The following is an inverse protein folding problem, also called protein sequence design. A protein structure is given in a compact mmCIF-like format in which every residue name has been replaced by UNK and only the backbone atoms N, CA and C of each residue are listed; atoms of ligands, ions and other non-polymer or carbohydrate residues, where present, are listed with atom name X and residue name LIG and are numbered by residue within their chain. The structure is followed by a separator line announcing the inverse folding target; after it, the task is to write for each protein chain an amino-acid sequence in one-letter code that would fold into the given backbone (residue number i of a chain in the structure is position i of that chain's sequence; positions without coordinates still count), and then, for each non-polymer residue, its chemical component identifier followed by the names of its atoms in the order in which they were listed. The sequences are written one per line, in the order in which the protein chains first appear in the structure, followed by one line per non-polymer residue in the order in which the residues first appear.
data_IF_776226057389
#
_entry.id   IF_776226057389
#
_cell.length_a   1.000
_cell.length_b   1.000
_cell.length_c   1.000
_cell.angle_alpha   90.00
_cell.angle_beta   90.00
_cell.angle_gamma   90.00
#
_symmetry.space_group_name_H-M   'P 1'
#
loop_
_entity.id
_entity.type
_entity.pdbx_description
1 polymer ?
#
# COMPACT_ATOMS: atom_id res chain seq x y z
N UNK A 1 17.42 48.57 62.32
CA UNK A 1 17.64 48.68 61.10
C UNK A 1 18.35 47.63 60.47
N UNK A 2 17.83 46.40 59.90
CA UNK A 2 18.30 45.25 59.42
C UNK A 2 18.30 45.26 58.00
N UNK A 3 19.63 45.71 57.21
CA UNK A 3 19.71 45.49 56.15
C UNK A 3 19.70 44.08 55.49
N UNK A 4 19.21 42.95 54.72
CA UNK A 4 19.21 41.87 54.21
C UNK A 4 19.89 42.26 53.02
N UNK A 5 21.22 42.10 52.75
CA UNK A 5 21.98 41.57 51.81
C UNK A 5 21.23 40.53 50.60
N UNK A 6 20.81 40.78 49.48
CA UNK A 6 20.02 39.91 48.69
C UNK A 6 20.87 39.28 47.43
N UNK A 7 22.27 38.83 47.54
CA UNK A 7 22.84 38.32 46.41
C UNK A 7 22.48 37.33 46.22
N UNK A 8 21.81 36.75 45.15
CA UNK A 8 21.42 35.49 44.80
C UNK A 8 22.86 34.99 43.80
N UNK A 9 23.52 34.32 44.47
CA UNK A 9 24.57 33.37 43.77
C UNK A 9 24.39 33.21 42.36
N UNK A 10 24.84 33.87 41.93
CA UNK A 10 25.25 33.39 39.64
C UNK A 10 25.03 31.84 39.80
N UNK A 11 26.03 30.87 40.08
CA UNK A 11 25.94 29.58 40.76
C UNK A 11 24.59 28.78 40.99
N UNK A 12 23.86 29.11 41.39
CA UNK A 12 22.96 28.44 41.69
C UNK A 12 21.95 28.45 40.65
N UNK A 13 21.65 29.85 39.53
CA UNK A 13 20.63 29.60 38.68
C UNK A 13 21.17 29.09 37.52
N UNK A 14 22.90 28.50 37.10
CA UNK A 14 23.36 27.57 36.32
C UNK A 14 22.80 26.57 36.47
N UNK A 15 22.77 25.84 37.77
CA UNK A 15 22.62 24.56 38.32
C UNK A 15 20.84 24.48 37.80
N UNK A 16 20.11 25.22 38.07
CA UNK A 16 18.61 24.96 37.70
C UNK A 16 18.69 24.98 36.36
N UNK A 17 19.19 25.74 35.61
CA UNK A 17 18.98 25.80 34.09
C UNK A 17 19.70 24.52 33.44
N UNK A 18 20.60 23.61 33.88
CA UNK A 18 21.68 22.23 33.47
C UNK A 18 20.42 21.13 33.91
N UNK A 19 19.19 21.60 34.81
CA UNK A 19 18.57 20.42 35.14
C UNK A 19 17.34 19.72 34.34
N UNK A 20 16.85 21.53 34.11
CA UNK A 20 15.72 22.00 32.99
C UNK A 20 16.08 21.13 31.09
N UNK A 21 17.46 20.77 30.75
CA UNK A 21 17.28 20.73 29.91
C UNK A 21 17.74 18.94 29.51
N UNK A 22 17.63 18.48 30.60
CA UNK A 22 18.00 16.67 30.24
C UNK A 22 16.86 16.12 30.10
N UNK A 23 15.69 16.72 30.13
CA UNK A 23 14.35 15.86 30.22
C UNK A 23 13.61 16.18 29.24
N UNK A 24 14.27 16.80 28.31
CA UNK A 24 13.68 16.82 26.65
C UNK A 24 13.92 15.44 25.81
N UNK A 25 14.84 14.70 25.81
CA UNK A 25 15.50 13.83 24.71
C UNK A 25 15.19 12.68 25.31
N UNK A 26 13.75 12.41 25.77
CA UNK A 26 13.43 10.99 25.84
C UNK A 26 11.77 10.73 25.76
N UNK A 27 10.97 10.81 24.57
CA UNK A 27 10.02 10.20 23.74
C UNK A 27 9.82 10.43 22.83
N UNK A 28 10.83 9.83 21.49
CA UNK A 28 10.47 9.55 20.45
C UNK A 28 10.39 8.04 20.69
N UNK A 29 9.43 7.63 20.95
CA UNK A 29 8.80 6.80 20.53
C UNK A 29 8.06 6.67 19.58
N UNK A 30 8.49 6.29 18.02
CA UNK A 30 7.40 6.43 16.89
C UNK A 30 5.86 6.55 17.11
N UNK A 31 5.34 7.30 16.83
CA UNK A 31 4.05 7.78 16.21
C UNK A 31 4.27 6.97 15.22
N UNK A 32 3.47 6.06 15.35
CA UNK A 32 3.20 4.94 13.88
C UNK A 32 2.25 6.03 13.85
N UNK A 33 2.06 6.42 12.19
CA UNK A 33 1.06 7.24 11.73
C UNK A 33 -0.22 6.35 11.36
N UNK A 34 -1.17 6.28 12.10
CA UNK A 34 -2.01 5.49 12.30
C UNK A 34 -3.26 5.97 10.92
N UNK A 35 -2.30 6.47 9.91
CA UNK A 35 -3.18 7.19 8.83
C UNK A 35 -2.16 6.06 7.74
N UNK A 36 -1.47 5.67 7.86
CA UNK A 36 -0.35 4.62 6.98
C UNK A 36 -1.18 3.36 6.52
N UNK A 37 -1.36 3.15 5.14
CA UNK A 37 -1.68 2.08 4.52
C UNK A 37 -0.81 1.35 4.06
N UNK A 38 -0.31 0.28 4.73
CA UNK A 38 0.76 -0.64 4.24
C UNK A 38 0.64 -2.00 3.58
N UNK A 39 0.52 -2.20 2.51
CA UNK A 39 1.02 -3.47 1.81
C UNK A 39 1.82 -4.06 2.24
N UNK A 40 1.87 -5.62 2.13
CA UNK A 40 2.87 -6.83 2.49
C UNK A 40 2.39 -7.93 1.35
N UNK A 41 3.74 -8.40 0.74
CA UNK A 41 4.06 -9.94 0.07
C UNK A 41 4.46 -10.19 1.22
N UNK A 42 4.69 -11.82 1.32
CA UNK A 42 5.28 -12.65 1.92
C UNK A 42 6.45 -12.89 0.84
N UNK A 43 7.05 -12.45 -0.02
CA UNK A 43 8.28 -12.60 -0.63
C UNK A 43 8.85 -11.04 -1.55
N UNK A 44 10.08 -11.01 -1.26
CA UNK A 44 10.88 -9.64 -2.26
C UNK A 44 10.59 -10.46 -3.75
N UNK A 45 11.29 -11.29 -4.18
CA UNK A 45 11.23 -11.89 -5.65
C UNK A 45 9.63 -13.00 -5.92
N UNK A 46 9.02 -12.47 -6.59
CA UNK A 46 7.64 -13.05 -7.33
C UNK A 46 7.59 -14.58 -7.41
N UNK A 47 7.33 -15.27 -6.81
CA UNK A 47 7.55 -17.30 -6.42
C UNK A 47 6.74 -17.26 -7.95
N UNK A 48 7.14 -18.44 -8.55
CA UNK A 48 7.00 -19.10 -10.00
C UNK A 48 5.43 -19.32 -10.13
N UNK A 49 4.75 -19.63 -8.97
CA UNK A 49 3.31 -19.98 -8.84
C UNK A 49 2.35 -19.01 -9.35
N UNK A 50 3.36 -17.17 -8.78
CA UNK A 50 2.53 -16.30 -9.50
C UNK A 50 2.43 -15.54 -10.90
N UNK A 51 3.34 -16.80 -11.59
CA UNK A 51 3.72 -15.84 -12.85
C UNK A 51 3.27 -16.55 -14.27
N UNK A 52 3.55 -16.07 -15.16
CA UNK A 52 3.05 -17.06 -16.35
C UNK A 52 3.99 -18.39 -16.95
N UNK A 53 4.95 -18.45 -15.91
CA UNK A 53 5.90 -20.27 -15.79
C UNK A 53 5.25 -21.30 -14.70
N UNK A 54 3.94 -20.83 -14.45
CA UNK A 54 3.15 -21.44 -12.57
C UNK A 54 1.88 -21.41 -13.21
N UNK A 55 1.23 -21.50 -12.09
CA UNK A 55 -0.40 -21.06 -12.06
C UNK A 55 -0.78 -20.04 -12.48
N UNK A 56 -0.05 -18.53 -12.74
CA UNK A 56 -0.46 -17.54 -12.83
C UNK A 56 -1.76 -17.03 -12.20
N UNK A 57 -1.52 -17.68 -10.52
CA UNK A 57 -2.70 -16.76 -9.47
C UNK A 57 -2.29 -16.30 -8.59
N UNK A 58 -3.01 -15.28 -8.85
CA UNK A 58 -3.02 -13.81 -7.62
C UNK A 58 -2.04 -14.16 -6.16
N UNK A 59 -1.18 -13.50 -5.99
CA UNK A 59 -1.03 -13.56 -4.76
C UNK A 59 -1.54 -13.27 -3.38
N UNK A 60 -0.85 -13.44 -2.26
CA UNK A 60 -1.74 -12.97 -0.68
C UNK A 60 -1.28 -12.03 -0.84
N UNK A 61 -2.08 -10.92 -0.45
CA UNK A 61 -1.71 -9.33 -0.11
C UNK A 61 -2.13 -9.23 1.54
N UNK A 62 -1.04 -9.02 2.22
CA UNK A 62 -1.89 -8.22 3.84
C UNK A 62 -1.82 -6.66 3.76
N UNK A 63 -2.44 -6.29 4.53
CA UNK A 63 -3.16 -5.19 4.60
C UNK A 63 -3.10 -4.66 5.93
N UNK A 64 -2.10 -3.63 6.49
CA UNK A 64 -2.36 -2.90 7.41
C UNK A 64 -2.56 -1.51 7.15
N UNK A 65 -3.46 -1.45 9.01
CA UNK A 65 -3.74 0.65 8.48
C UNK A 65 -4.43 1.27 8.08
N UNK A 66 -6.37 0.34 7.11
CA UNK A 66 -6.70 0.48 6.07
C UNK A 66 -8.20 1.42 7.10
N UNK A 67 -8.19 3.02 6.82
CA UNK A 67 -9.52 3.12 7.66
C UNK A 67 -10.05 3.70 6.36
N UNK A 68 -11.23 2.83 5.77
CA UNK A 68 -11.52 3.45 4.35
C UNK A 68 -12.93 2.58 3.93
N UNK A 69 -14.16 3.48 3.31
CA UNK A 69 -15.49 2.46 3.11
C UNK A 69 -15.02 1.14 2.08
N UNK A 70 -14.04 1.02 0.99
CA UNK A 70 -13.98 0.17 0.43
C UNK A 70 -12.45 0.22 0.30
N UNK A 71 -11.73 -0.95 -0.99
CA UNK A 71 -10.39 -0.69 -1.75
C UNK A 71 -10.72 -1.04 -2.99
N UNK A 72 -9.27 -0.66 -3.69
CA UNK A 72 -9.03 -1.14 -4.65
C UNK A 72 -7.48 -1.78 -5.11
N UNK A 73 -7.23 -2.22 -5.83
CA UNK A 73 -6.22 -2.82 -6.24
C UNK A 73 -5.37 -2.78 -7.58
N UNK A 74 -4.72 -2.22 -7.57
CA UNK A 74 -4.08 -2.23 -8.92
C UNK A 74 -2.37 -3.23 -9.28
N UNK A 75 -1.92 -3.75 -10.16
CA UNK A 75 -0.76 -4.41 -9.96
C UNK A 75 -0.39 -3.88 -11.72
N UNK A 76 0.55 -2.70 -11.40
CA UNK A 76 1.84 -2.59 -12.63
C UNK A 76 2.69 -2.94 -12.98
N UNK A 77 3.73 -2.87 -14.14
CA UNK A 77 4.92 -3.30 -14.15
C UNK A 77 5.64 -2.45 -15.08
N UNK A 78 6.40 -0.66 -14.57
CA UNK A 78 6.56 0.28 -14.83
C UNK A 78 7.77 -0.13 -15.73
N UNK A 79 8.30 -1.19 -15.38
CA UNK A 79 10.19 -1.71 -16.42
C UNK A 79 9.38 -2.39 -17.52
N UNK A 80 8.11 -2.17 -18.14
CA UNK A 80 7.56 -2.99 -19.34
C UNK A 80 8.30 -2.45 -20.57
N UNK A 81 8.41 -3.22 -21.30
CA UNK A 81 9.09 -2.03 -22.74
C UNK A 81 8.28 -0.87 -23.63
N UNK A 82 6.78 -1.29 -23.96
CA UNK A 82 6.17 -0.36 -24.12
C UNK A 82 5.64 0.82 -23.00
N UNK A 83 6.02 0.90 -21.76
CA UNK A 83 5.67 1.54 -20.82
C UNK A 83 4.85 0.87 -19.59
N UNK A 84 4.13 1.27 -18.80
CA UNK A 84 3.18 1.01 -17.71
C UNK A 84 2.48 -0.37 -17.86
N UNK A 85 2.76 -1.68 -17.39
CA UNK A 85 1.75 -2.59 -17.90
C UNK A 85 0.96 -3.12 -16.93
N UNK A 86 -0.53 -3.32 -16.66
CA UNK A 86 -1.28 -3.04 -15.85
C UNK A 86 -1.37 -5.19 -15.71
N UNK A 87 -1.11 -5.63 -14.73
CA UNK A 87 -1.16 -6.75 -14.62
C UNK A 87 -2.69 -6.99 -13.54
N UNK A 88 -3.00 -6.49 -12.82
CA UNK A 88 -4.26 -6.84 -12.25
C UNK A 88 -5.12 -5.66 -11.63
N UNK A 89 -6.57 -5.70 -11.77
CA UNK A 89 -7.39 -4.51 -11.71
C UNK A 89 -8.35 -5.44 -10.29
N UNK A 90 -8.72 -4.53 -9.46
CA UNK A 90 -9.82 -5.30 -8.26
C UNK A 90 -10.83 -4.05 -7.49
N UNK A 91 -11.49 -3.86 -7.83
CA UNK A 91 -12.27 -2.54 -7.05
C UNK A 91 -13.40 -3.35 -5.74
N UNK A 92 -13.96 -2.34 -5.51
CA UNK A 92 -14.90 -2.33 -4.62
C UNK A 92 -14.78 -3.61 -3.39
N UNK A 93 -13.93 -3.88 -3.02
CA UNK A 93 -13.09 -4.78 -2.22
C UNK A 93 -13.44 -4.49 -0.63
N UNK A 94 -14.56 -4.76 0.22
CA UNK A 94 -14.73 -4.85 1.62
C UNK A 94 -13.63 -4.23 2.50
N UNK A 95 -13.74 -3.63 3.91
CA UNK A 95 -12.17 -3.56 4.36
C UNK A 95 -12.00 -5.17 5.15
N UNK A 96 -10.75 -4.90 4.70
CA UNK A 96 -9.87 -6.46 5.21
C UNK A 96 -8.59 -6.70 5.40
N UNK A 97 -8.03 -7.05 6.22
CA UNK A 97 -6.79 -7.08 6.56
C UNK A 97 -5.46 -8.25 5.46
N UNK A 98 -6.26 -8.70 4.70
CA UNK A 98 -6.22 -9.48 4.06
C UNK A 98 -6.65 -9.77 2.25
N UNK A 99 -6.41 -10.26 1.36
CA UNK A 99 -6.70 -10.49 0.36
C UNK A 99 -5.88 -11.85 0.23
N UNK A 100 -6.61 -12.91 -0.06
CA UNK A 100 -6.29 -14.31 -0.24
C UNK A 100 -5.91 -14.69 -1.31
N UNK A 101 -4.69 -15.66 -1.35
CA UNK A 101 -4.43 -15.95 -2.93
C UNK A 101 -5.31 -16.66 -3.70
N UNK A 102 -4.82 -16.57 -5.31
CA UNK A 102 -5.93 -17.50 -6.38
C UNK A 102 -7.29 -17.05 -6.43
N UNK A 103 -7.63 -15.31 -6.20
CA UNK A 103 -8.80 -14.50 -6.45
C UNK A 103 -8.98 -15.16 -8.12
N UNK A 104 -10.34 -15.99 -8.14
CA UNK A 104 -10.96 -16.34 -9.13
C UNK A 104 -11.04 -15.20 -10.34
N UNK A 105 -10.75 -15.54 -11.44
CA UNK A 105 -10.66 -14.46 -12.83
C UNK A 105 -12.11 -14.05 -13.39
N UNK A 106 -12.78 -13.96 -12.58
CA UNK A 106 -14.02 -13.47 -12.91
C UNK A 106 -14.29 -12.21 -12.81
N UNK A 107 -15.14 -11.58 -13.85
CA UNK A 107 -15.18 -10.16 -14.04
C UNK A 107 -16.35 -9.42 -12.54
N UNK A 108 -16.86 -10.47 -11.85
CA UNK A 108 -17.75 -9.85 -10.62
C UNK A 108 -17.04 -11.19 -9.73
N UNK A 109 -16.38 -10.87 -8.37
CA UNK A 109 -16.31 -11.81 -7.63
C UNK A 109 -17.43 -11.58 -6.13
N UNK A 110 -17.60 -12.82 -6.55
CA UNK A 110 -18.59 -13.42 -4.85
C UNK A 110 -18.16 -13.71 -3.57
N UNK A 111 -16.99 -14.74 -3.78
CA UNK A 111 -16.18 -15.45 -2.72
C UNK A 111 -14.82 -15.03 -2.98
N UNK A 112 -13.81 -14.89 -1.85
CA UNK A 112 -14.72 -15.11 -0.44
C UNK A 112 -15.07 -13.43 -0.11
N UNK A 113 -15.02 -12.77 -1.18
CA UNK A 113 -15.97 -11.55 -0.81
C UNK A 113 -16.10 -10.95 -1.98
N UNK A 114 -17.58 -9.99 -2.02
CA UNK A 114 -17.66 -9.32 -3.17
C UNK A 114 -17.14 -8.37 -4.13
N UNK A 115 -16.75 -8.32 -5.28
CA UNK A 115 -15.32 -7.35 -5.67
C UNK A 115 -16.13 -7.57 -7.39
N UNK A 116 -15.40 -5.89 -8.02
CA UNK A 116 -15.37 -6.37 -9.23
C UNK A 116 -13.93 -6.35 -9.97
N UNK A 117 -13.64 -7.14 -11.26
CA UNK A 117 -12.30 -7.28 -11.63
C UNK A 117 -12.23 -6.43 -13.20
N UNK A 118 -11.49 -6.09 -13.39
CA UNK A 118 -10.96 -5.12 -14.70
C UNK A 118 -10.41 -5.58 -15.45
N UNK A 119 -10.46 -5.26 -16.84
CA UNK A 119 -8.99 -5.74 -18.25
C UNK A 119 -8.00 -5.67 -17.50
N UNK A 120 -6.62 -5.90 -17.46
CA UNK A 120 -5.66 -6.13 -17.44
C UNK A 120 -5.06 -5.86 -19.45
N UNK A 121 -3.63 -5.53 -19.54
CA UNK A 121 -3.18 -4.70 -20.62
C UNK A 121 -2.63 -6.17 -21.50
N UNK A 122 -2.70 -7.67 -21.21
CA UNK A 122 -3.45 -8.61 -21.52
C UNK A 122 -4.48 -8.89 -22.47
N UNK A 123 -5.69 -8.31 -22.19
CA UNK A 123 -6.94 -7.99 -22.84
C UNK A 123 -7.58 -9.39 -21.86
N UNK A 124 -7.49 -9.79 -20.87
CA UNK A 124 -7.88 -10.78 -19.38
C UNK A 124 -8.48 -10.09 -18.56
N UNK A 125 -9.33 -11.09 -17.85
CA UNK A 125 -9.98 -10.38 -16.76
C UNK A 125 -9.43 -10.77 -15.58
N UNK A 126 -9.32 -10.03 -14.40
CA UNK A 126 -8.62 -10.44 -13.37
C UNK A 126 -6.66 -10.75 -13.27
N UNK A 127 -5.89 -11.43 -12.87
CA UNK A 127 -4.85 -11.39 -12.46
C UNK A 127 -4.13 -11.74 -13.73
N UNK A 128 -3.25 -11.89 -14.21
CA UNK A 128 -2.13 -12.07 -15.10
C UNK A 128 -1.02 -11.99 -14.88
N UNK A 129 0.23 -12.58 -14.36
CA UNK A 129 1.37 -12.80 -13.62
C UNK A 129 2.52 -12.07 -14.69
N UNK A 130 3.69 -11.50 -14.32
CA UNK A 130 4.76 -11.25 -14.58
C UNK A 130 5.34 -12.59 -15.81
N UNK A 131 5.54 -11.57 -16.69
CA UNK A 131 5.99 -12.15 -17.74
C UNK A 131 6.88 -11.70 -19.01
N UNK A 132 7.75 -11.38 -18.29
CA UNK A 132 8.95 -10.10 -18.97
C UNK A 132 9.76 -10.67 -19.95
N UNK A 133 10.48 -10.44 -21.27
CA UNK A 133 11.40 -10.90 -21.74
C UNK A 133 12.54 -11.29 -20.98
N UNK A 134 13.34 -12.42 -21.65
CA UNK A 134 14.55 -12.93 -20.36
C UNK A 134 15.28 -11.63 -20.71
N UNK A 135 16.32 -11.16 -19.46
CA UNK A 135 16.92 -10.62 -19.20
C UNK A 135 17.19 -9.21 -18.09
N UNK A 136 16.81 -8.09 -17.65
CA UNK A 136 16.94 -7.64 -16.27
C UNK A 136 15.69 -7.69 -16.02
N UNK A 137 15.47 -8.39 -14.80
CA UNK A 137 14.33 -8.45 -13.78
C UNK A 137 13.76 -7.03 -13.60
N UNK A 138 11.99 -7.05 -13.56
CA UNK A 138 11.55 -5.89 -13.66
C UNK A 138 10.86 -5.76 -12.45
N UNK A 139 10.10 -4.56 -11.98
CA UNK A 139 9.70 -4.19 -10.47
C UNK A 139 7.74 -4.36 -10.83
N UNK A 140 7.34 -5.12 -9.87
CA UNK A 140 5.73 -5.50 -10.00
C UNK A 140 5.24 -4.71 -8.54
N UNK A 141 4.57 -3.44 -8.77
CA UNK A 141 3.83 -2.73 -7.90
C UNK A 141 2.54 -3.36 -7.70
N UNK A 142 2.45 -3.86 -6.23
CA UNK A 142 1.24 -4.16 -5.98
C UNK A 142 0.63 -3.00 -4.67
N UNK A 143 -0.27 -1.90 -5.46
CA UNK A 143 -0.82 -0.75 -5.09
C UNK A 143 -1.88 -1.03 -4.66
N UNK A 144 -2.08 -0.44 -3.36
CA UNK A 144 -3.36 -0.85 -2.40
C UNK A 144 -4.40 0.98 -2.42
N UNK A 145 -5.36 0.87 -2.78
CA UNK A 145 -6.11 2.43 -2.66
C UNK A 145 -7.41 2.51 -1.39
N UNK A 146 -7.41 2.59 -0.75
CA UNK A 146 -8.59 3.22 0.51
C UNK A 146 -9.56 4.03 0.10
N UNK A 147 -10.40 3.87 0.35
CA UNK A 147 -11.56 4.63 -0.53
C UNK A 147 -12.75 5.31 -0.02
N UNK A 148 -13.42 6.03 -0.01
CA UNK A 148 -14.47 6.86 0.81
C UNK A 148 -15.83 5.95 0.20
N UNK A 149 -15.89 5.26 -0.89
CA UNK A 149 -16.95 4.94 -1.16
C UNK A 149 -16.79 3.86 -2.14
N UNK A 150 -17.68 2.70 -2.08
CA UNK A 150 -18.02 1.90 -3.29
C UNK A 150 -18.11 3.13 -4.47
N UNK A 151 -17.21 2.32 -5.81
CA UNK A 151 -17.04 2.83 -7.01
C UNK A 151 -18.46 2.18 -7.79
N UNK A 152 -18.72 3.46 -8.53
CA UNK A 152 -20.29 2.85 -9.63
C UNK A 152 -19.44 2.92 -10.61
N UNK A 153 -18.17 1.60 -10.88
CA UNK A 153 -17.62 1.13 -12.43
C UNK A 153 -18.32 0.14 -12.65
N UNK A 154 -18.44 -0.13 -13.86
CA UNK A 154 -19.15 -1.90 -14.31
C UNK A 154 -17.71 -2.62 -14.03
N UNK A 155 -17.84 -3.98 -13.85
CA UNK A 155 -17.00 -5.14 -13.85
C UNK A 155 -16.40 -4.99 -15.39
N UNK A 156 -14.99 -5.49 -15.87
CA UNK A 156 -14.75 -5.43 -17.06
C UNK A 156 -13.62 -3.69 -17.53
N UNK A 157 -14.04 -2.99 -16.47
CA UNK A 157 -13.52 -1.77 -16.90
C UNK A 157 -12.13 -2.07 -17.06
N UNK A 158 -11.25 -0.27 -17.96
CA UNK A 158 -9.96 -0.10 -17.98
C UNK A 158 -9.07 -0.19 -16.67
N UNK A 159 -8.02 0.37 -16.64
CA UNK A 159 -7.11 1.30 -15.34
C UNK A 159 -7.36 2.86 -15.41
N UNK A 160 -7.85 3.00 -16.95
CA UNK A 160 -7.72 4.42 -16.83
C UNK A 160 -9.59 4.67 -16.58
N UNK A 161 -10.51 4.01 -16.67
CA UNK A 161 -11.51 4.26 -15.87
C UNK A 161 -11.37 3.65 -14.73
N UNK A 162 -11.06 3.09 -14.30
CA UNK A 162 -10.82 2.25 -12.49
C UNK A 162 -10.29 4.17 -11.73
N UNK A 163 -8.89 4.48 -12.46
CA UNK A 163 -8.02 5.69 -11.97
C UNK A 163 -8.96 6.63 -11.91
N UNK A 164 -10.35 7.37 -12.73
CA UNK A 164 -11.20 8.49 -13.61
C UNK A 164 -12.13 7.79 -12.25
N UNK A 165 -12.38 7.09 -12.06
CA UNK A 165 -13.27 6.59 -10.87
C UNK A 165 -13.16 6.70 -9.51
N UNK A 166 -11.74 6.79 -9.29
CA UNK A 166 -11.30 6.96 -8.19
C UNK A 166 -10.96 7.97 -7.34
N UNK A 167 -10.79 9.02 -8.70
CA UNK A 167 -10.47 10.70 -8.20
C UNK A 167 -11.26 11.51 -7.48
N UNK A 168 -10.81 11.93 -6.85
CA UNK A 168 -11.25 12.53 -5.33
C UNK A 168 -12.09 11.56 -4.22
N UNK A 169 -11.52 10.32 -4.16
CA UNK A 169 -12.44 9.07 -3.50
C UNK A 169 -11.51 8.97 -2.68
N UNK A 170 -9.87 8.83 -3.16
CA UNK A 170 -8.74 8.19 -2.48
C UNK A 170 -8.73 8.84 -1.09
N UNK A 171 -8.78 7.49 0.08
CA UNK A 171 -8.12 8.05 1.56
C UNK A 171 -7.20 7.77 1.77
N UNK A 172 -6.50 6.60 1.21
CA UNK A 172 -5.49 6.06 1.58
C UNK A 172 -4.85 5.86 0.75
N UNK A 173 -3.23 5.72 0.38
CA UNK A 173 -2.41 4.94 -0.23
C UNK A 173 -1.39 4.28 0.41
N UNK A 174 -1.40 2.38 0.12
CA UNK A 174 -0.01 1.73 0.53
C UNK A 174 0.21 1.29 -0.85
N UNK A 175 1.73 0.20 -0.79
CA UNK A 175 2.08 -0.54 -2.21
C UNK A 175 3.23 -1.01 -1.63
N UNK A 176 3.19 -2.49 -2.08
CA UNK A 176 4.43 -3.27 -1.82
C UNK A 176 5.16 -3.92 -3.43
N UNK A 177 6.23 -3.50 -3.24
CA UNK A 177 7.06 -4.06 -4.49
C UNK A 177 7.92 -5.58 -4.54
N UNK A 178 7.68 -6.33 -5.23
CA UNK A 178 8.62 -7.30 -6.10
C UNK A 178 8.78 -7.13 -6.99
N UNK A 179 10.04 -8.41 -7.33
CA UNK A 179 10.92 -8.51 -8.52
C UNK A 179 10.51 -10.10 -9.08
N UNK A 180 10.54 -9.62 -10.61
CA UNK A 180 10.54 -11.27 -11.08
C UNK A 180 11.22 -10.86 -12.70
N UNK A 181 12.12 -11.95 -12.72
CA UNK A 181 12.61 -11.98 -13.67
C UNK A 181 13.19 -13.12 -14.58
N UNK A 182 13.23 -13.57 -15.98
CA UNK A 182 13.61 -15.10 -16.67
C UNK A 182 14.85 -15.02 -17.05
#
# INVERSE_FOLDING_TARGET
MIIIDGRISMRAVLAAIAIAVLFVTAVQAGEMDMNSLVAKLGFDRIPDEHTCEGMDVSPRIEIQGLNATSMAIIVDDPDAPSGTFTHWLIWNIPPTDVIPRAIAKNAIIKEPFSAFQGTNDFGEIGYAGPCPPSGKPHRYFFRVFGLNRMLNLKAGASVKDLQKAMQGHMLQKGEAVATYGR
#
